data_IF_856826228557
#
_entry.id   IF_856826228557
#
_cell.length_a   1.000
_cell.length_b   1.000
_cell.length_c   1.000
_cell.angle_alpha   90.00
_cell.angle_beta   90.00
_cell.angle_gamma   90.00
#
_symmetry.space_group_name_H-M   'P 1'
#
loop_
_entity.id
_entity.type
_entity.pdbx_description
1 polymer ?
#
# COMPACT_ATOMS: atom_id res chain seq x y z
N UNK A 1 18.65 -20.01 -2.55
CA UNK A 1 18.69 -20.20 -2.93
C UNK A 1 18.01 -19.52 -3.72
N UNK A 2 19.09 -19.13 -4.38
CA UNK A 2 18.56 -19.46 -5.09
C UNK A 2 17.60 -19.25 -5.63
N UNK A 3 17.30 -18.95 -6.47
CA UNK A 3 15.58 -18.55 -6.70
C UNK A 3 15.16 -17.83 -5.33
N UNK A 4 16.02 -17.73 -4.22
CA UNK A 4 14.94 -16.96 -3.26
C UNK A 4 14.71 -15.89 -3.61
N UNK A 5 13.13 -16.07 -4.60
CA UNK A 5 12.08 -14.95 -4.65
C UNK A 5 12.50 -13.48 -3.97
N UNK A 6 12.51 -12.43 -3.77
CA UNK A 6 12.51 -11.69 -2.45
C UNK A 6 10.88 -11.41 -2.60
N UNK A 7 10.31 -11.55 -1.62
CA UNK A 7 8.99 -11.07 -1.29
C UNK A 7 9.18 -9.84 -0.94
N UNK A 8 8.73 -8.76 -1.80
CA UNK A 8 7.89 -7.44 -1.85
C UNK A 8 8.01 -7.07 -0.30
N UNK A 9 8.95 -5.50 0.17
CA UNK A 9 8.50 -5.41 1.34
C UNK A 9 7.01 -4.47 1.19
N UNK A 10 6.03 -4.35 2.29
CA UNK A 10 5.13 -3.94 2.42
C UNK A 10 4.69 -2.75 3.56
N UNK A 11 4.23 -1.60 3.38
CA UNK A 11 4.20 -0.23 4.12
C UNK A 11 3.34 0.21 4.12
N UNK A 12 2.78 0.91 4.96
CA UNK A 12 1.80 1.97 5.30
C UNK A 12 1.87 3.19 4.98
N UNK A 13 2.08 4.12 4.89
CA UNK A 13 2.15 5.97 5.48
C UNK A 13 1.56 5.94 7.11
N UNK A 14 2.20 7.07 7.98
CA UNK A 14 1.31 7.56 9.03
C UNK A 14 0.01 7.76 8.54
N UNK A 15 -0.40 8.89 7.72
CA UNK A 15 -1.86 8.89 7.06
C UNK A 15 -2.61 7.76 7.09
N UNK A 16 -1.94 6.69 6.13
CA UNK A 16 -3.07 4.80 6.43
C UNK A 16 -3.09 4.47 7.42
N UNK A 17 -2.22 5.03 8.67
CA UNK A 17 -2.16 3.56 9.47
C UNK A 17 -3.37 4.20 10.80
N UNK A 18 -3.28 5.86 10.99
CA UNK A 18 -4.63 6.73 11.19
C UNK A 18 -5.51 6.06 10.80
N UNK A 19 -6.10 6.38 9.87
CA UNK A 19 -7.13 6.01 9.11
C UNK A 19 -7.82 4.12 8.89
N UNK A 20 -6.60 3.67 8.91
CA UNK A 20 -6.86 2.22 9.03
C UNK A 20 -7.10 1.52 10.69
N UNK A 21 -6.53 2.25 11.68
CA UNK A 21 -6.89 2.09 12.77
C UNK A 21 -8.55 2.86 13.68
N UNK A 22 -8.90 4.23 13.10
CA UNK A 22 -10.29 4.31 12.85
C UNK A 22 -10.93 3.41 12.52
N UNK A 23 -10.84 2.92 11.35
CA UNK A 23 -11.61 2.23 10.43
C UNK A 23 -11.55 0.71 10.96
N UNK A 24 -10.52 0.09 12.19
CA UNK A 24 -10.78 -1.17 12.71
C UNK A 24 -10.13 -1.81 11.95
N UNK A 25 -9.16 -1.43 11.12
CA UNK A 25 -8.78 -2.71 9.82
C UNK A 25 -7.24 -2.64 10.78
N UNK A 26 -6.81 -4.10 10.74
CA UNK A 26 -5.60 -4.31 11.42
C UNK A 26 -4.50 -4.47 10.70
N UNK A 27 -2.95 -5.07 10.68
CA UNK A 27 -2.62 -5.11 9.96
C UNK A 27 -2.20 -6.69 9.36
N UNK A 28 -2.99 -7.25 10.12
CA UNK A 28 -2.95 -8.80 9.55
C UNK A 28 -3.98 -8.49 8.32
N UNK A 29 -5.19 -8.35 8.47
CA UNK A 29 -6.14 -8.28 7.64
C UNK A 29 -5.44 -7.24 6.42
N UNK A 30 -4.59 -5.73 6.18
CA UNK A 30 -3.31 -5.89 5.39
C UNK A 30 -2.96 -6.25 4.73
N UNK A 31 -1.95 -7.22 5.34
CA UNK A 31 -1.31 -8.47 5.13
C UNK A 31 -2.05 -9.08 4.38
N UNK A 32 -2.80 -10.07 4.73
CA UNK A 32 -3.50 -10.84 3.68
C UNK A 32 -3.91 -10.15 2.18
N UNK A 33 -4.79 -9.02 2.29
CA UNK A 33 -4.64 -8.36 1.31
C UNK A 33 -3.90 -7.79 -0.30
N UNK A 34 -2.52 -7.58 0.80
CA UNK A 34 -2.06 -7.27 -0.19
C UNK A 34 -1.41 -8.73 -1.07
N UNK A 35 -1.55 -9.84 -0.23
CA UNK A 35 -1.41 -11.37 -0.84
C UNK A 35 -1.93 -11.47 -2.06
N UNK A 36 -3.27 -11.02 -1.75
CA UNK A 36 -4.35 -11.25 -2.89
C UNK A 36 -3.79 -10.05 -4.34
N UNK A 37 -3.56 -8.93 -3.63
CA UNK A 37 -3.18 -7.58 -4.95
C UNK A 37 -2.01 -8.75 -5.39
N UNK A 38 -1.16 -8.78 -4.97
CA UNK A 38 0.05 -9.33 -5.68
C UNK A 38 -0.76 -10.85 -6.59
N UNK A 39 -1.72 -11.43 -6.59
CA UNK A 39 -2.30 -12.38 -7.12
C UNK A 39 -3.19 -11.59 -8.16
N UNK A 40 -2.90 -10.51 -8.52
CA UNK A 40 -4.38 -10.18 -9.36
C UNK A 40 -5.33 -9.51 -8.43
N UNK A 41 -5.80 -9.47 -7.80
CA UNK A 41 -6.72 -8.99 -7.07
C UNK A 41 -7.15 -7.78 -6.89
N UNK A 42 -6.93 -7.31 -7.50
CA UNK A 42 -7.08 -5.98 -7.60
C UNK A 42 -7.13 -4.35 -8.59
N UNK A 43 -7.85 -3.57 -8.86
CA UNK A 43 -8.06 -2.89 -9.66
C UNK A 43 -6.78 -2.07 -10.07
N UNK A 44 -6.06 -2.59 -11.34
CA UNK A 44 -4.97 -1.56 -12.10
C UNK A 44 -5.13 -0.77 -12.40
N UNK A 45 -4.79 0.50 -11.76
CA UNK A 45 -5.41 1.91 -11.85
C UNK A 45 -4.46 3.22 -13.00
N UNK A 46 -3.51 1.97 -13.41
CA UNK A 46 -1.91 2.51 -14.24
C UNK A 46 -0.92 3.36 -13.14
N UNK A 47 0.22 3.37 -13.85
CA UNK A 47 1.41 4.07 -13.25
C UNK A 47 1.96 3.62 -11.93
N UNK A 48 1.29 2.58 -11.55
CA UNK A 48 1.88 1.91 -10.40
C UNK A 48 0.74 1.74 -8.76
N UNK A 49 -0.45 2.25 -9.88
CA UNK A 49 -1.76 2.90 -8.36
C UNK A 49 -2.39 1.86 -8.47
N UNK A 50 -3.27 1.21 -7.25
CA UNK A 50 -3.90 0.02 -7.21
C UNK A 50 -4.83 0.37 -6.41
N UNK A 51 -5.83 -0.39 -6.99
CA UNK A 51 -7.36 0.11 -5.65
C UNK A 51 -7.98 -1.57 -5.27
N UNK A 52 -7.85 -1.57 -3.74
CA UNK A 52 -7.84 -2.87 -3.25
C UNK A 52 -9.22 -2.95 -2.12
N UNK A 53 -10.37 -3.16 -2.38
CA UNK A 53 -10.90 -3.73 -1.50
C UNK A 53 -10.70 -4.08 -0.28
N UNK A 54 -11.34 -3.34 0.82
CA UNK A 54 -10.85 -3.86 2.34
C UNK A 54 -12.09 -3.69 3.40
N UNK A 55 -12.28 -4.80 4.50
CA UNK A 55 -13.44 -4.38 5.16
C UNK A 55 -14.69 -4.70 4.90
N UNK A 56 -14.88 -6.05 4.10
CA UNK A 56 -15.82 -6.51 3.46
C UNK A 56 -16.35 -5.97 2.32
N UNK A 57 -15.60 -5.19 2.04
CA UNK A 57 -16.31 -4.55 0.22
C UNK A 57 -16.85 -3.66 1.25
N UNK A 58 -16.54 -2.79 2.35
CA UNK A 58 -17.00 -1.62 2.87
C UNK A 58 -16.02 -0.61 2.37
N UNK A 59 -15.23 -0.85 2.43
CA UNK A 59 -13.33 0.13 1.78
C UNK A 59 -13.05 -0.02 1.20
N UNK A 60 -11.97 1.01 0.81
CA UNK A 60 -11.40 1.14 -0.83
C UNK A 60 -10.35 1.45 -0.36
N UNK A 61 -8.70 0.35 -0.17
CA UNK A 61 -7.31 1.29 -0.56
C UNK A 61 -6.72 1.48 -2.02
N UNK A 62 -6.01 2.66 -1.52
CA UNK A 62 -4.92 2.76 -2.91
C UNK A 62 -3.70 2.18 -2.30
N UNK A 63 -3.45 1.74 -2.68
CA UNK A 63 -1.93 0.73 -3.25
C UNK A 63 -0.79 1.76 -3.95
N UNK A 64 0.41 2.04 -3.49
CA UNK A 64 1.35 2.71 -4.71
C UNK A 64 2.25 0.90 -4.77
N UNK A 65 2.57 1.12 -5.85
CA UNK A 65 3.32 -0.63 -6.31
C UNK A 65 5.10 0.49 -7.08
N UNK A 66 5.99 -0.22 -6.06
CA UNK A 66 7.38 0.26 -7.02
C UNK A 66 8.03 -1.11 -7.51
N UNK A 67 7.65 -1.75 -8.62
CA UNK A 67 7.89 -2.79 -9.31
C UNK A 67 8.09 -3.89 -8.47
N UNK A 68 9.37 -4.43 -7.89
CA UNK A 68 9.34 -5.82 -7.48
C UNK A 68 9.75 -5.21 -5.86
N UNK A 69 9.81 -4.39 -5.55
CA UNK A 69 10.71 -3.52 -4.43
C UNK A 69 9.59 -3.67 -3.30
N UNK A 70 8.39 -3.22 -3.21
CA UNK A 70 7.58 -2.76 -2.23
C UNK A 70 6.21 -2.44 -2.56
N UNK A 71 5.62 -2.60 -1.88
CA UNK A 71 4.22 -1.56 -2.09
C UNK A 71 3.59 -1.10 -0.83
N UNK A 72 3.28 -0.05 -0.79
CA UNK A 72 2.43 1.32 0.05
C UNK A 72 1.36 1.63 0.04
N UNK A 73 0.70 1.02 0.99
CA UNK A 73 -0.66 1.57 1.54
C UNK A 73 -0.82 3.20 1.89
N UNK A 74 -1.34 3.85 0.99
CA UNK A 74 -0.98 5.80 0.41
C UNK A 74 -2.84 5.79 1.27
N UNK A 75 -3.73 5.24 0.74
CA UNK A 75 -5.28 6.11 1.24
C UNK A 75 -6.09 5.48 1.23
N UNK A 76 -7.29 5.66 2.16
CA UNK A 76 -7.92 4.67 2.35
C UNK A 76 -9.94 5.78 2.66
N UNK A 77 -10.61 4.86 2.03
CA UNK A 77 -11.79 5.19 1.81
C UNK A 77 -12.56 4.75 1.82
N UNK A 78 -14.22 5.33 2.61
CA UNK A 78 -15.30 4.50 2.73
C UNK A 78 -16.10 4.14 1.66
N UNK A 79 -16.80 3.01 1.20
CA UNK A 79 -17.44 3.22 -0.59
C UNK A 79 -18.71 3.84 -0.01
N UNK A 80 -19.23 3.86 1.13
CA UNK A 80 -20.67 4.62 1.34
C UNK A 80 -20.49 6.30 1.39
N UNK A 81 -19.27 6.67 1.22
CA UNK A 81 -18.76 8.07 0.96
C UNK A 81 -18.19 8.47 -0.47
N UNK A 82 -17.82 7.89 -1.15
CA UNK A 82 -17.70 7.66 -2.45
C UNK A 82 -17.33 6.52 -3.47
N UNK A 83 -17.30 6.82 -4.38
CA UNK A 83 -17.41 4.96 -5.52
C UNK A 83 -15.68 5.31 -5.34
N UNK A 84 -15.14 6.18 -6.10
CA UNK A 84 -13.73 5.97 -6.16
C UNK A 84 -12.80 7.03 -5.81
N UNK A 85 -11.71 7.06 -6.25
CA UNK A 85 -10.75 8.61 -6.73
C UNK A 85 -11.02 8.98 -7.56
N UNK A 86 -10.54 10.62 -7.88
CA UNK A 86 -11.35 11.12 -8.80
C UNK A 86 -9.69 11.55 -9.58
N UNK A 87 -9.33 11.88 -11.22
CA UNK A 87 -8.79 12.04 -12.15
C UNK A 87 -7.41 12.42 -11.50
N UNK A 88 -7.32 13.65 -10.72
CA UNK A 88 -6.47 14.70 -10.11
C UNK A 88 -5.66 14.26 -9.14
N UNK A 89 -6.74 13.04 -7.86
CA UNK A 89 -6.24 12.37 -7.05
C UNK A 89 -5.88 11.09 -7.57
N UNK A 90 -5.90 10.31 -8.83
CA UNK A 90 -5.04 9.32 -9.30
C UNK A 90 -3.64 10.21 -9.82
N UNK A 91 -3.80 11.40 -10.89
CA UNK A 91 -2.79 11.89 -10.98
C UNK A 91 -1.53 12.37 -9.89
N UNK A 92 -2.46 12.38 -9.02
CA UNK A 92 -1.67 12.73 -7.77
C UNK A 92 -0.71 11.27 -7.30
N UNK A 93 -1.23 10.58 -7.15
CA UNK A 93 -0.68 9.23 -6.18
C UNK A 93 -0.24 8.56 -7.49
N UNK A 94 -0.11 8.79 -8.92
CA UNK A 94 0.76 8.23 -9.95
C UNK A 94 2.16 8.80 -10.04
N UNK A 95 1.86 10.47 -9.70
CA UNK A 95 3.56 11.05 -9.03
C UNK A 95 4.21 10.40 -7.62
N UNK A 96 2.96 10.11 -6.67
CA UNK A 96 3.37 9.83 -5.74
C UNK A 96 4.41 7.89 -5.73
N UNK A 97 3.58 7.68 -6.04
CA UNK A 97 4.42 6.22 -7.20
C UNK A 97 5.39 6.18 -7.26
N UNK A 98 5.83 7.22 -8.16
CA UNK A 98 7.26 7.44 -9.11
C UNK A 98 8.09 8.18 -8.33
N UNK A 99 8.02 8.77 -7.41
CA UNK A 99 8.79 9.49 -6.18
C UNK A 99 9.24 8.53 -5.28
N UNK A 100 8.23 7.51 -4.94
CA UNK A 100 8.88 6.07 -4.00
C UNK A 100 9.70 5.26 -5.04
N UNK A 101 9.33 5.11 -6.35
CA UNK A 101 10.22 4.49 -7.00
C UNK A 101 11.77 5.06 -6.85
N UNK A 102 11.65 6.56 -7.21
CA UNK A 102 13.08 7.13 -7.43
C UNK A 102 13.44 7.18 -5.62
N UNK A 103 13.39 6.35 -4.91
CA UNK A 103 13.79 6.65 -3.69
C UNK A 103 15.20 5.80 -3.24
N UNK A 104 15.94 5.82 -2.67
CA UNK A 104 16.71 4.70 -2.28
C UNK A 104 16.93 3.91 -1.07
N UNK A 105 17.00 3.01 -0.64
CA UNK A 105 16.60 2.13 0.11
C UNK A 105 17.13 3.15 1.42
N UNK A 106 18.23 3.75 1.50
CA UNK A 106 18.62 4.53 2.57
C UNK A 106 17.55 5.70 3.13
N UNK A 107 16.98 6.27 2.34
CA UNK A 107 15.96 7.05 1.86
C UNK A 107 14.78 6.49 2.93
N UNK A 108 14.27 4.90 2.46
CA UNK A 108 13.44 4.62 2.98
C UNK A 108 13.32 4.39 4.44
N UNK A 109 14.77 3.88 4.73
CA UNK A 109 14.72 3.58 6.01
C UNK A 109 14.75 4.65 6.57
N UNK A 110 15.14 6.00 6.40
CA UNK A 110 14.78 7.45 7.03
C UNK A 110 13.65 7.72 7.49
N UNK A 111 12.77 7.36 6.17
CA UNK A 111 11.19 7.54 6.26
C UNK A 111 10.92 6.55 7.70
N UNK A 112 11.17 5.41 8.05
CA UNK A 112 10.94 4.14 8.63
C UNK A 112 11.14 4.64 10.31
N UNK A 113 11.94 4.86 10.09
CA UNK A 113 12.91 5.76 11.73
C UNK A 113 12.39 6.47 11.93
N UNK A 114 11.77 8.06 11.18
CA UNK A 114 11.19 8.65 11.80
C UNK A 114 9.48 8.62 11.21
N UNK A 115 9.28 7.26 11.40
CA UNK A 115 7.39 6.76 11.02
C UNK A 115 6.67 7.79 10.12
N UNK A 116 7.42 8.39 9.05
CA UNK A 116 6.69 8.48 7.91
C UNK A 116 5.78 7.53 6.95
N UNK A 117 6.95 6.14 7.20
CA UNK A 117 6.25 4.97 6.74
C UNK A 117 6.03 4.15 8.18
N UNK A 118 5.66 3.51 7.89
CA UNK A 118 5.62 1.94 8.94
C UNK A 118 5.71 0.34 8.29
N UNK A 119 6.44 -0.70 8.47
CA UNK A 119 6.08 -1.49 7.78
C UNK A 119 5.83 -2.38 8.40
N UNK A 120 4.78 -2.83 7.64
CA UNK A 120 4.19 -4.41 8.30
C UNK A 120 4.77 -5.72 7.33
N UNK A 121 3.69 -6.49 7.83
CA UNK A 121 4.01 -8.02 7.05
C UNK A 121 4.81 -9.02 7.17
N UNK A 122 6.01 -8.26 8.43
CA UNK A 122 7.68 -8.55 7.98
C UNK A 122 7.59 -9.72 9.29
N UNK A 123 6.42 -10.52 9.73
CA UNK A 123 6.79 -11.12 10.70
C UNK A 123 6.35 -12.63 10.08
N UNK A 124 6.05 -12.39 9.06
CA UNK A 124 5.42 -13.13 8.02
C UNK A 124 6.33 -15.03 7.83
N UNK A 125 7.69 -14.00 8.09
CA UNK A 125 8.61 -15.34 7.93
C UNK A 125 9.03 -16.31 8.96
N UNK A 126 8.37 -15.98 10.47
CA UNK A 126 8.40 -16.76 11.21
C UNK A 126 8.34 -18.09 11.12
#
# INVERSE_FOLDING_TARGET
VEGAEQIPRTFKTAWFAKAARKARIDDEALCRAIKEVRLGQADDLGGGVFKKRLDENRRRSIILAQGRRYWVYAYLFAKQDRSNIDEDELRAFRKLADLYGAKTDVEIEMELKVKVLLEICNDDQA
#
